data_IF_525482437446
#
_entry.id   IF_525482437446
#
_cell.length_a   1.000
_cell.length_b   1.000
_cell.length_c   1.000
_cell.angle_alpha   90.00
_cell.angle_beta   90.00
_cell.angle_gamma   90.00
#
_symmetry.space_group_name_H-M   'P 1'
#
loop_
_entity.id
_entity.type
_entity.pdbx_description
1 polymer ?
#
# COMPACT_ATOMS: atom_id res chain seq x y z
N UNK A 1 10.33 -13.93 -53.21
CA UNK A 1 11.23 -14.63 -52.27
C UNK A 1 11.85 -13.23 -51.74
N UNK A 2 11.49 -12.11 -51.44
CA UNK A 2 12.29 -11.29 -51.00
C UNK A 2 11.57 -9.89 -50.01
N UNK A 3 10.66 -10.76 -49.02
CA UNK A 3 10.31 -10.19 -48.04
C UNK A 3 10.39 -10.74 -47.10
N UNK A 4 11.16 -11.78 -46.65
CA UNK A 4 11.22 -12.04 -45.07
C UNK A 4 12.63 -11.59 -44.69
N UNK A 5 13.86 -11.31 -45.57
CA UNK A 5 15.24 -10.72 -44.65
C UNK A 5 15.22 -9.58 -44.17
N UNK A 6 13.58 -8.62 -44.76
CA UNK A 6 13.92 -7.21 -43.67
C UNK A 6 13.20 -6.98 -42.59
N UNK A 7 12.40 -8.13 -42.45
CA UNK A 7 11.51 -7.89 -40.91
C UNK A 7 12.76 -8.66 -39.91
N UNK A 8 13.33 -9.18 -39.93
CA UNK A 8 14.46 -9.57 -39.03
C UNK A 8 15.29 -8.90 -38.51
N UNK A 9 16.10 -7.98 -39.14
CA UNK A 9 17.33 -7.20 -39.09
C UNK A 9 16.31 -5.97 -38.43
N UNK A 10 14.99 -5.83 -38.68
CA UNK A 10 13.79 -4.45 -37.74
C UNK A 10 13.84 -4.84 -36.36
N UNK A 11 13.47 -6.51 -36.26
CA UNK A 11 13.51 -6.57 -34.94
C UNK A 11 14.79 -6.59 -33.81
N UNK A 12 15.88 -7.07 -34.71
CA UNK A 12 17.27 -7.37 -34.01
C UNK A 12 17.35 -5.69 -33.68
N UNK A 13 17.14 -4.78 -34.32
CA UNK A 13 17.79 -3.75 -33.96
C UNK A 13 17.19 -2.70 -33.34
N UNK A 14 15.80 -3.60 -32.79
CA UNK A 14 14.81 -2.53 -31.95
C UNK A 14 15.01 -3.53 -30.68
N UNK A 15 15.39 -4.49 -30.44
CA UNK A 15 15.63 -5.25 -29.03
C UNK A 15 17.18 -4.49 -28.67
N UNK A 16 17.84 -4.41 -29.81
CA UNK A 16 19.29 -4.14 -29.13
C UNK A 16 18.79 -2.41 -28.57
N UNK A 17 18.56 -1.76 -29.48
CA UNK A 17 18.17 -0.32 -29.09
C UNK A 17 17.45 -0.34 -27.69
N UNK A 18 16.68 -1.05 -27.22
CA UNK A 18 15.69 -1.06 -26.23
C UNK A 18 16.63 -1.72 -24.76
N UNK A 19 17.46 -2.75 -25.12
CA UNK A 19 18.95 -3.25 -24.14
C UNK A 19 19.31 -2.23 -24.09
N UNK A 20 20.22 -1.09 -24.83
CA UNK A 20 21.01 -0.08 -24.95
C UNK A 20 20.41 1.55 -23.68
N UNK A 21 19.00 1.41 -24.61
CA UNK A 21 18.07 2.34 -23.44
C UNK A 21 17.88 1.45 -21.65
N UNK A 22 17.78 0.18 -21.28
CA UNK A 22 17.74 0.03 -19.99
C UNK A 22 18.98 0.22 -19.50
N UNK A 23 19.75 -0.76 -19.93
CA UNK A 23 21.47 -0.18 -19.64
C UNK A 23 21.62 1.52 -19.24
N UNK A 24 21.36 2.68 -20.29
CA UNK A 24 21.86 3.48 -19.85
C UNK A 24 21.17 4.23 -18.58
N UNK A 25 19.53 3.75 -18.58
CA UNK A 25 18.51 4.14 -17.57
C UNK A 25 19.15 3.61 -16.09
N UNK A 26 19.79 2.40 -16.06
CA UNK A 26 20.25 1.91 -14.89
C UNK A 26 21.55 2.59 -14.23
N UNK A 27 22.04 2.88 -15.32
CA UNK A 27 23.78 3.79 -15.12
C UNK A 27 23.44 5.25 -14.61
N UNK A 28 21.67 5.84 -15.10
CA UNK A 28 21.73 7.01 -14.69
C UNK A 28 21.28 6.70 -13.49
N UNK A 29 20.55 5.91 -12.91
CA UNK A 29 19.67 5.92 -11.78
C UNK A 29 21.11 5.54 -10.44
N UNK A 30 21.56 4.61 -10.87
CA UNK A 30 23.12 3.89 -9.75
C UNK A 30 23.82 5.24 -10.10
N UNK A 31 23.93 5.83 -10.18
CA UNK A 31 25.40 7.51 -10.80
C UNK A 31 24.58 8.42 -9.36
N UNK A 32 23.31 8.75 -9.67
CA UNK A 32 22.27 9.86 -9.03
C UNK A 32 22.06 9.42 -7.60
N UNK A 33 22.15 7.61 -6.94
CA UNK A 33 21.80 7.76 -5.86
C UNK A 33 22.13 8.39 -4.54
N UNK A 34 23.53 9.19 -4.79
CA UNK A 34 23.96 9.72 -3.87
C UNK A 34 23.31 11.06 -3.48
N UNK A 35 22.56 11.58 -4.72
CA UNK A 35 21.52 12.92 -4.51
C UNK A 35 20.70 12.24 -4.14
N UNK A 36 19.70 10.93 -3.73
CA UNK A 36 18.63 10.53 -2.87
C UNK A 36 18.97 10.61 -1.51
N UNK A 37 20.32 10.24 -1.10
CA UNK A 37 20.84 10.03 0.30
C UNK A 37 20.84 11.66 0.79
N UNK A 38 21.43 12.38 0.09
CA UNK A 38 21.79 14.04 0.00
C UNK A 38 19.98 14.32 0.98
N UNK A 39 19.25 14.39 0.14
CA UNK A 39 18.01 14.81 0.09
C UNK A 39 17.17 14.29 1.28
N UNK A 40 17.12 12.86 1.15
CA UNK A 40 16.39 12.48 2.32
C UNK A 40 16.96 12.27 3.98
N UNK A 41 17.93 12.83 4.05
CA UNK A 41 18.74 13.68 5.39
C UNK A 41 18.40 14.75 5.89
N UNK A 42 17.68 15.94 4.91
CA UNK A 42 16.84 16.70 5.19
C UNK A 42 15.45 16.74 5.71
N UNK A 43 15.08 15.33 5.87
CA UNK A 43 13.95 15.09 6.20
C UNK A 43 13.92 14.19 7.18
N UNK A 44 15.41 13.83 7.79
CA UNK A 44 15.66 12.94 9.11
C UNK A 44 14.51 13.61 10.23
N UNK A 45 14.83 14.40 10.16
CA UNK A 45 13.55 15.25 11.60
C UNK A 45 12.18 14.87 11.76
N UNK A 46 11.67 14.07 10.64
CA UNK A 46 10.37 13.93 10.84
C UNK A 46 9.51 12.89 11.13
N UNK A 47 10.55 12.15 12.31
CA UNK A 47 10.47 10.65 13.19
C UNK A 47 10.14 9.08 12.05
N UNK A 48 10.14 9.37 10.40
CA UNK A 48 10.94 8.37 9.81
C UNK A 48 12.02 7.74 9.39
N UNK A 49 12.20 6.65 9.87
CA UNK A 49 13.96 6.02 9.68
C UNK A 49 14.70 6.48 8.11
N UNK A 50 15.54 7.02 7.79
CA UNK A 50 16.55 7.55 6.91
C UNK A 50 16.41 6.36 5.46
N UNK A 51 16.38 4.77 6.09
CA UNK A 51 16.08 4.00 5.25
C UNK A 51 15.07 4.22 4.19
N UNK A 52 13.71 4.45 5.15
CA UNK A 52 12.66 4.60 4.68
C UNK A 52 12.44 5.83 3.96
N UNK A 53 13.01 7.06 3.86
CA UNK A 53 12.99 8.23 3.71
C UNK A 53 14.00 7.88 1.87
N UNK A 54 15.16 7.45 2.02
CA UNK A 54 16.23 6.95 0.77
C UNK A 54 14.94 5.78 -0.40
N UNK A 55 14.35 4.67 0.40
CA UNK A 55 13.93 3.78 -0.29
C UNK A 55 12.93 4.99 -1.59
N UNK A 56 12.08 5.62 -0.48
CA UNK A 56 11.14 6.50 -1.06
C UNK A 56 11.57 7.23 -2.05
N UNK A 57 12.62 7.90 -1.62
CA UNK A 57 13.56 9.12 -2.42
C UNK A 57 13.96 8.25 -3.84
N UNK A 58 14.25 7.13 -3.85
CA UNK A 58 14.87 6.26 -5.08
C UNK A 58 13.30 5.85 -5.79
N UNK A 59 12.58 5.82 -5.37
CA UNK A 59 11.27 5.84 -6.19
C UNK A 59 11.05 7.34 -7.16
N UNK A 60 11.10 8.51 -6.04
CA UNK A 60 11.04 9.35 -6.73
C UNK A 60 12.34 9.63 -8.12
N UNK A 61 13.60 9.28 -7.38
CA UNK A 61 14.36 9.46 -8.87
C UNK A 61 14.13 8.48 -9.66
N UNK A 62 13.40 7.65 -9.79
CA UNK A 62 13.19 6.54 -10.91
C UNK A 62 11.87 7.05 -12.12
N UNK A 63 11.38 7.87 -11.32
CA UNK A 63 10.07 8.38 -11.75
C UNK A 63 10.62 9.78 -12.47
N UNK A 64 10.99 10.44 -11.60
CA UNK A 64 12.40 11.44 -12.09
C UNK A 64 12.94 11.08 -13.62
N UNK A 65 13.74 10.30 -13.83
CA UNK A 65 14.75 9.33 -14.58
C UNK A 65 13.63 9.40 -15.89
N UNK A 66 12.71 8.32 -15.77
CA UNK A 66 11.64 8.12 -16.57
C UNK A 66 10.94 9.35 -17.22
N UNK A 67 10.41 10.29 -16.68
CA UNK A 67 9.55 11.44 -17.13
C UNK A 67 10.45 12.60 -17.33
N UNK A 68 12.03 12.69 -17.52
CA UNK A 68 13.11 13.39 -18.02
C UNK A 68 13.05 13.50 -19.57
N UNK A 69 12.44 15.32 -20.01
CA UNK A 69 12.90 15.13 -20.86
C UNK A 69 14.00 16.44 -21.52
N UNK A 70 15.05 16.07 -22.44
CA UNK A 70 16.40 16.79 -22.56
C UNK A 70 16.04 18.27 -23.79
N UNK A 71 14.94 18.32 -24.16
CA UNK A 71 14.63 18.98 -25.10
C UNK A 71 14.32 20.88 -24.14
N UNK A 72 14.36 20.61 -23.03
CA UNK A 72 13.83 21.95 -22.00
C UNK A 72 15.19 22.25 -21.48
N UNK A 73 16.22 22.06 -21.95
CA UNK A 73 17.21 23.03 -20.96
C UNK A 73 17.51 22.75 -19.93
N UNK A 74 16.97 21.76 -19.02
CA UNK A 74 17.16 21.21 -17.24
C UNK A 74 17.93 20.64 -17.20
N UNK A 75 19.02 21.21 -16.20
CA UNK A 75 19.86 20.18 -15.76
C UNK A 75 18.97 18.67 -15.20
N UNK A 76 19.33 17.59 -15.41
CA UNK A 76 18.94 16.31 -14.60
C UNK A 76 18.82 16.27 -13.51
N UNK A 77 19.52 16.69 -12.35
CA UNK A 77 20.08 17.00 -11.38
C UNK A 77 18.73 17.82 -10.23
N UNK A 78 18.65 18.89 -11.23
CA UNK A 78 17.39 19.89 -10.64
C UNK A 78 16.22 19.30 -10.87
N UNK A 79 15.74 18.77 -12.17
CA UNK A 79 14.24 18.13 -12.34
C UNK A 79 14.51 16.74 -11.52
N UNK A 80 15.62 16.05 -11.02
CA UNK A 80 15.43 14.68 -10.30
C UNK A 80 15.33 14.94 -8.68
N UNK A 81 15.76 16.23 -8.23
CA UNK A 81 15.82 16.41 -6.96
C UNK A 81 14.33 16.75 -6.43
N UNK A 82 13.53 17.88 -7.51
CA UNK A 82 12.40 18.32 -7.64
C UNK A 82 11.39 16.59 -7.13
N UNK A 83 11.31 15.82 -8.01
CA UNK A 83 10.83 14.28 -8.15
C UNK A 83 10.57 14.06 -7.02
N UNK A 84 12.23 13.74 -6.26
CA UNK A 84 12.67 13.18 -5.03
C UNK A 84 11.96 14.05 -4.01
N UNK A 85 12.11 15.27 -3.75
CA UNK A 85 11.17 16.00 -2.83
C UNK A 85 9.95 15.95 -2.80
N UNK A 86 9.05 15.94 -3.40
CA UNK A 86 8.19 15.65 -3.98
C UNK A 86 7.51 13.97 -3.37
N UNK A 87 7.83 13.01 -3.53
CA UNK A 87 7.58 11.76 -3.09
C UNK A 87 7.61 11.67 -1.72
N UNK A 88 8.60 12.11 -1.33
CA UNK A 88 9.00 12.26 -0.01
C UNK A 88 7.85 13.09 1.00
N UNK A 89 7.93 13.87 0.38
CA UNK A 89 6.68 15.50 1.11
C UNK A 89 5.14 14.49 0.92
N UNK A 90 5.04 14.12 -0.12
CA UNK A 90 3.33 12.65 -0.44
C UNK A 90 3.28 11.74 0.90
N UNK A 91 4.60 11.08 0.90
CA UNK A 91 4.49 10.24 1.93
C UNK A 91 4.62 10.50 3.16
N UNK A 92 4.81 11.70 3.26
CA UNK A 92 5.00 12.57 4.93
C UNK A 92 3.55 13.06 4.79
N UNK A 93 3.18 13.43 3.95
CA UNK A 93 1.21 13.82 4.09
C UNK A 93 0.58 12.62 4.14
N UNK A 94 0.81 11.39 4.03
CA UNK A 94 -0.13 10.36 3.89
C UNK A 94 0.34 9.81 5.47
N UNK A 95 1.46 9.50 5.96
CA UNK A 95 1.79 9.30 7.37
C UNK A 95 1.36 9.99 8.64
N UNK A 96 1.38 11.71 8.45
CA UNK A 96 0.93 12.10 9.17
C UNK A 96 -0.65 11.83 9.61
N UNK A 97 -1.63 11.16 8.69
CA UNK A 97 -2.92 10.72 8.96
C UNK A 97 -2.87 9.37 10.12
N UNK A 98 -1.75 8.59 9.74
CA UNK A 98 -1.38 7.29 10.21
C UNK A 98 -1.26 7.82 11.46
N UNK A 99 -0.36 8.96 11.94
CA UNK A 99 -0.18 9.10 13.52
C UNK A 99 -0.98 9.21 14.68
N UNK A 100 -2.22 9.57 14.18
CA UNK A 100 -3.28 9.25 14.88
C UNK A 100 -4.03 8.45 15.05
N UNK A 101 -2.95 7.38 14.65
CA UNK A 101 -3.73 6.01 14.61
C UNK A 101 -2.92 5.40 16.58
N UNK A 102 -3.83 5.02 17.10
CA UNK A 102 -3.40 4.34 18.77
C UNK A 102 -3.54 2.70 18.75
N UNK A 103 -2.52 2.43 19.27
CA UNK A 103 -2.15 0.70 19.15
C UNK A 103 -2.97 0.20 20.16
N UNK A 104 -3.58 -0.86 19.91
CA UNK A 104 -4.77 -1.59 20.67
C UNK A 104 -4.01 -2.22 21.66
N UNK A 105 -2.52 -2.20 21.90
CA UNK A 105 -1.66 -2.47 23.19
C UNK A 105 -1.57 -1.53 24.10
N UNK A 106 -1.67 -0.01 23.41
CA UNK A 106 -1.80 1.25 24.22
C UNK A 106 -2.25 1.17 25.66
N UNK A 107 -1.74 1.19 26.85
CA UNK A 107 -2.33 1.16 27.99
C UNK A 107 -2.84 2.36 28.31
N UNK A 108 -4.58 2.50 28.56
CA UNK A 108 -5.39 3.76 28.85
C UNK A 108 -5.50 4.09 29.83
N UNK A 109 -4.62 3.46 31.22
CA UNK A 109 -4.71 3.65 32.41
C UNK A 109 -4.63 2.86 33.30
N UNK A 110 -3.95 2.83 34.68
CA UNK A 110 -3.35 1.92 36.03
C UNK A 110 -4.03 2.37 36.79
N UNK A 111 -4.88 0.55 36.84
CA UNK A 111 -5.70 0.51 38.34
C UNK A 111 -4.77 0.79 39.60
N UNK A 112 -5.28 1.21 41.06
CA UNK A 112 -4.56 1.26 42.03
C UNK A 112 -3.59 0.27 42.58
N UNK A 113 -4.19 -1.25 42.07
CA UNK A 113 -3.78 -2.36 42.07
C UNK A 113 -2.40 -2.52 41.03
N UNK A 114 -2.07 -2.10 40.10
CA UNK A 114 -0.85 -2.09 39.48
C UNK A 114 -1.34 -2.54 37.75
N UNK A 115 -2.49 -2.70 37.44
CA UNK A 115 -2.97 -3.95 36.28
C UNK A 115 -3.35 -2.49 35.08
N UNK A 116 -3.04 -2.99 34.36
CA UNK A 116 -3.25 -1.98 33.13
C UNK A 116 -4.43 -2.44 32.00
N UNK A 117 -4.77 -1.28 31.87
CA UNK A 117 -6.54 -1.16 31.03
C UNK A 117 -5.57 -0.78 29.70
N UNK A 118 -5.80 -2.08 28.49
CA UNK A 118 -5.46 -1.91 27.32
C UNK A 118 -7.40 -1.88 26.86
N UNK A 119 -6.72 -0.86 25.18
CA UNK A 119 -7.65 -0.38 24.29
C UNK A 119 -8.82 -1.43 24.04
N UNK A 120 -7.99 -3.01 23.61
CA UNK A 120 -8.83 -3.82 23.32
C UNK A 120 -9.60 -4.49 24.24
N UNK A 121 -9.79 -4.15 26.18
CA UNK A 121 -10.31 -4.41 26.86
C UNK A 121 -11.67 -4.01 26.88
N UNK A 122 -11.67 -2.38 26.15
CA UNK A 122 -13.06 -1.60 26.26
C UNK A 122 -13.64 -2.33 24.79
N UNK A 123 -12.55 -2.68 23.85
CA UNK A 123 -13.33 -2.57 22.35
C UNK A 123 -14.12 -3.62 22.14
N UNK A 124 -13.90 -5.01 23.49
CA UNK A 124 -14.67 -6.22 22.97
C UNK A 124 -15.75 -6.06 22.23
N UNK A 125 -15.97 -7.15 21.25
CA UNK A 125 -17.01 -7.45 20.70
C UNK A 125 -18.22 -8.11 21.89
N UNK A 126 -19.52 -8.03 21.51
CA UNK A 126 -20.72 -8.53 22.70
C UNK A 126 -20.49 -10.04 22.34
N UNK A 127 -20.29 -10.67 23.54
CA UNK A 127 -19.92 -12.23 23.12
C UNK A 127 -20.71 -13.12 22.88
N UNK A 128 -22.30 -12.30 22.42
CA UNK A 128 -23.32 -13.24 22.03
C UNK A 128 -23.37 -13.60 20.60
N UNK A 129 -22.45 -12.37 19.72
CA UNK A 129 -22.48 -12.31 18.26
C UNK A 129 -21.99 -13.84 17.55
N UNK A 130 -21.10 -14.63 17.78
CA UNK A 130 -20.87 -15.76 17.56
C UNK A 130 -21.94 -16.39 17.65
N UNK A 131 -22.61 -16.69 18.73
CA UNK A 131 -23.24 -17.81 18.74
C UNK A 131 -24.81 -17.09 18.20
N UNK A 132 -25.47 -15.86 18.29
CA UNK A 132 -26.67 -15.30 17.95
C UNK A 132 -27.11 -15.76 16.55
N UNK A 133 -26.32 -16.40 15.52
CA UNK A 133 -26.46 -16.32 13.92
C UNK A 133 -26.98 -18.17 13.67
N UNK A 134 -26.06 -18.80 15.04
CA UNK A 134 -26.03 -19.87 15.25
C UNK A 134 -27.78 -20.42 15.73
N UNK A 135 -28.40 -19.69 16.73
CA UNK A 135 -29.34 -19.13 17.92
C UNK A 135 -30.83 -19.30 16.53
N UNK A 136 -30.57 -18.24 15.58
CA UNK A 136 -30.86 -18.06 14.79
C UNK A 136 -31.59 -19.20 13.76
N UNK A 137 -30.78 -19.65 13.12
CA UNK A 137 -30.59 -20.59 12.47
C UNK A 137 -31.24 -21.79 13.02
N UNK A 138 -30.66 -21.81 14.48
CA UNK A 138 -31.82 -23.43 14.78
C UNK A 138 -33.06 -23.14 15.43
N UNK A 139 -33.95 -22.00 15.76
CA UNK A 139 -35.00 -21.56 16.00
C UNK A 139 -35.45 -21.74 14.41
N UNK A 140 -34.93 -21.12 13.27
CA UNK A 140 -35.51 -21.15 12.49
C UNK A 140 -35.70 -22.39 11.42
N UNK A 141 -34.96 -23.76 12.26
CA UNK A 141 -35.33 -25.03 11.76
C UNK A 141 -36.24 -25.59 12.72
N UNK A 142 -36.57 -25.40 13.87
CA UNK A 142 -37.95 -25.52 15.00
C UNK A 142 -38.87 -25.35 14.35
N UNK A 143 -38.96 -23.84 14.00
CA UNK A 143 -39.99 -23.90 13.20
C UNK A 143 -40.51 -24.41 12.19
N UNK A 144 -39.67 -24.08 11.27
CA UNK A 144 -40.25 -25.18 9.60
C UNK A 144 -40.42 -26.26 10.46
N UNK A 145 -39.76 -26.91 11.36
CA UNK A 145 -40.80 -28.36 11.45
C UNK A 145 -41.14 -28.88 12.02
N UNK A 146 -41.72 -27.71 13.33
CA UNK A 146 -43.10 -27.75 13.76
C UNK A 146 -44.31 -27.38 12.35
N UNK A 147 -44.65 -26.41 11.91
CA UNK A 147 -44.81 -26.03 10.73
C UNK A 147 -45.26 -27.37 9.61
N UNK A 148 -44.15 -27.88 9.48
CA UNK A 148 -44.25 -29.25 9.05
C UNK A 148 -45.43 -30.65 10.01
N UNK A 149 -45.27 -30.75 10.88
CA UNK A 149 -46.47 -31.17 11.67
C UNK A 149 -47.97 -30.93 11.91
N UNK A 150 -47.63 -29.59 11.43
CA UNK A 150 -49.28 -29.30 11.72
C UNK A 150 -50.04 -29.98 10.43
N UNK A 151 -51.30 -29.82 10.41
CA UNK A 151 -52.38 -30.94 9.44
C UNK A 151 -52.27 -29.83 8.33
N UNK A 152 -52.49 -30.53 6.98
CA UNK A 152 -52.44 -29.96 5.79
C UNK A 152 -53.46 -28.66 5.47
N UNK A 153 -54.47 -28.62 6.14
CA UNK A 153 -55.40 -26.91 6.10
C UNK A 153 -54.43 -26.13 7.08
N UNK A 154 -54.23 -26.24 8.05
CA UNK A 154 -53.38 -24.99 9.21
C UNK A 154 -51.91 -24.89 8.45
N UNK A 155 -51.25 -25.89 7.48
CA UNK A 155 -49.96 -25.46 6.93
C UNK A 155 -49.95 -24.44 6.15
N UNK A 156 -51.31 -24.54 4.90
CA UNK A 156 -51.97 -23.77 3.74
C UNK A 156 -51.97 -22.35 4.19
N UNK A 157 -52.43 -21.89 5.67
CA UNK A 157 -52.82 -21.00 6.32
C UNK A 157 -51.54 -20.17 6.48
N UNK A 158 -50.30 -20.78 7.09
CA UNK A 158 -48.98 -20.35 8.10
C UNK A 158 -47.92 -20.38 6.31
#
# INVERSE_FOLDING_TARGET
>A
MINQVSFGKRNITTIERRKKTKEARHKLIEHNLRLVVFLAKKYENTGIDLEDLVSIGSIGLIKGIDTYKTDKNIKLATYASRCIDNEILMYLRKNKKIKTEVSFDESLSYDPEGNELHLEDILGTDPDIVTKGLEEDIDRKIVVEEINRLDPRDREIM
#
